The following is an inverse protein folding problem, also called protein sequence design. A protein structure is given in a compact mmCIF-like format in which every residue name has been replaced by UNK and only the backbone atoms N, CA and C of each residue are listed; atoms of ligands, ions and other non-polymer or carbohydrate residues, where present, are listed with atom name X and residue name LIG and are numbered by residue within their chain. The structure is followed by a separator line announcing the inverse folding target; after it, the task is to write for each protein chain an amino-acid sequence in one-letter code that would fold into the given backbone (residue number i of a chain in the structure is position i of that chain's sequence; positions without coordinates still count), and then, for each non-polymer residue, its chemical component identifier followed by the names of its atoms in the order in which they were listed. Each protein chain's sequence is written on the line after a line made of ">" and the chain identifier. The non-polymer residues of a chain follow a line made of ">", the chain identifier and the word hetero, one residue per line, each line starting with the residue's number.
data_IF_195243288878
#
_entry.id   IF_195243288878
#
_cell.length_a   1.000
_cell.length_b   1.000
_cell.length_c   1.000
_cell.angle_alpha   90.00
_cell.angle_beta   90.00
_cell.angle_gamma   90.00
#
_symmetry.space_group_name_H-M   'P 1'
#
loop_
_entity.id
_entity.type
_entity.pdbx_description
1 polymer ?
#
# COMPACT_ATOMS: atom_id res chain seq x y z
N UNK A 1 -79.65 70.76 -51.31
CA UNK A 1 -80.25 70.03 -52.74
C UNK A 1 -79.02 68.72 -52.33
N UNK A 2 -79.92 67.63 -51.72
CA UNK A 2 -79.28 66.17 -51.91
C UNK A 2 -78.00 66.02 -51.24
N UNK A 3 -78.33 65.59 -49.69
CA UNK A 3 -78.93 64.55 -49.05
C UNK A 3 -77.60 63.27 -50.00
N UNK A 4 -76.97 62.29 -49.12
CA UNK A 4 -76.98 61.39 -49.09
C UNK A 4 -76.32 60.99 -47.59
N UNK A 5 -77.55 60.43 -46.74
CA UNK A 5 -77.13 59.39 -45.22
C UNK A 5 -76.36 58.18 -45.73
N UNK A 6 -75.37 58.27 -44.64
CA UNK A 6 -75.01 56.91 -44.36
C UNK A 6 -75.29 56.80 -43.10
N UNK A 7 -75.63 55.50 -42.96
CA UNK A 7 -76.27 55.15 -41.37
C UNK A 7 -74.94 54.83 -40.42
N UNK A 8 -74.74 54.75 -39.27
CA UNK A 8 -73.80 54.39 -38.13
C UNK A 8 -74.03 52.31 -38.25
N UNK A 9 -73.12 52.25 -38.37
CA UNK A 9 -73.02 50.69 -37.99
C UNK A 9 -72.17 50.61 -36.53
N UNK A 10 -73.13 49.68 -35.71
CA UNK A 10 -72.89 49.46 -34.80
C UNK A 10 -71.42 48.94 -34.33
N UNK A 11 -71.67 49.43 -32.48
CA UNK A 11 -70.24 49.08 -31.79
C UNK A 11 -71.12 47.79 -31.57
N UNK A 12 -70.09 46.67 -31.93
CA UNK A 12 -69.69 45.37 -31.29
C UNK A 12 -68.91 45.41 -30.12
N UNK A 13 -69.26 45.45 -28.83
CA UNK A 13 -68.64 44.89 -27.95
C UNK A 13 -68.23 43.61 -28.40
N UNK A 14 -66.60 43.08 -28.27
CA UNK A 14 -66.41 41.38 -28.66
C UNK A 14 -65.22 41.77 -27.97
N UNK A 15 -65.49 40.55 -27.25
CA UNK A 15 -64.14 40.04 -25.64
C UNK A 15 -62.75 40.05 -26.47
N UNK A 16 -62.09 40.51 -26.22
CA UNK A 16 -60.64 40.78 -26.18
C UNK A 16 -60.22 38.96 -26.16
N UNK A 17 -59.73 38.56 -27.01
CA UNK A 17 -58.88 36.86 -26.92
C UNK A 17 -58.23 36.73 -25.94
N UNK A 18 -58.92 36.20 -24.87
CA UNK A 18 -58.33 35.48 -23.30
C UNK A 18 -56.90 35.17 -23.79
N UNK A 19 -55.56 35.79 -23.30
CA UNK A 19 -54.44 35.49 -23.50
C UNK A 19 -54.32 34.02 -22.62
N UNK A 20 -53.71 32.94 -23.63
CA UNK A 20 -53.90 31.76 -23.39
C UNK A 20 -52.46 31.97 -21.66
N UNK A 21 -53.33 31.46 -20.71
CA UNK A 21 -52.68 31.38 -19.40
C UNK A 21 -51.35 30.52 -19.42
N UNK A 22 -50.37 31.45 -19.35
CA UNK A 22 -49.12 30.27 -19.70
C UNK A 22 -48.64 29.93 -18.46
N UNK A 23 -49.32 28.51 -18.35
CA UNK A 23 -49.03 27.75 -17.46
C UNK A 23 -47.91 27.51 -16.85
N UNK A 24 -47.05 28.04 -15.32
CA UNK A 24 -46.13 27.70 -14.92
C UNK A 24 -45.37 26.36 -15.58
N UNK A 25 -44.64 26.18 -16.39
CA UNK A 25 -44.12 24.57 -16.50
C UNK A 25 -43.42 24.19 -15.60
N UNK A 26 -44.10 23.32 -14.89
CA UNK A 26 -44.06 22.76 -13.10
C UNK A 26 -42.81 21.89 -13.90
N UNK A 27 -41.41 22.13 -13.10
CA UNK A 27 -40.34 21.99 -12.83
C UNK A 27 -40.43 20.41 -12.01
N UNK A 28 -40.53 19.74 -13.02
CA UNK A 28 -40.71 18.35 -12.50
C UNK A 28 -39.59 17.93 -11.58
N UNK A 29 -40.05 17.81 -10.35
CA UNK A 29 -39.76 17.84 -9.44
C UNK A 29 -39.12 15.81 -9.05
N UNK A 30 -37.22 16.15 -9.80
CA UNK A 30 -37.78 14.37 -9.62
C UNK A 30 -37.79 13.67 -8.47
N UNK A 31 -38.68 12.78 -8.16
CA UNK A 31 -38.39 12.56 -6.83
C UNK A 31 -37.13 11.82 -5.99
N UNK A 32 -37.35 12.65 -5.10
CA UNK A 32 -36.31 12.38 -3.57
C UNK A 32 -36.12 11.16 -3.72
N UNK A 33 -37.33 10.13 -2.94
CA UNK A 33 -36.99 8.70 -3.07
C UNK A 33 -36.22 7.69 -4.15
N UNK A 34 -36.17 8.37 -5.63
CA UNK A 34 -34.98 7.78 -6.52
C UNK A 34 -33.72 8.00 -6.72
N UNK A 35 -33.92 9.73 -6.31
CA UNK A 35 -32.64 10.00 -6.74
C UNK A 35 -31.46 10.18 -5.22
N UNK A 36 -31.94 9.84 -3.97
CA UNK A 36 -31.16 9.49 -3.54
C UNK A 36 -30.85 8.20 -3.05
N UNK A 37 -31.35 7.41 -3.80
CA UNK A 37 -30.54 5.50 -3.62
C UNK A 37 -29.46 5.79 -5.02
N UNK A 38 -29.99 6.79 -6.40
CA UNK A 38 -29.29 6.41 -7.52
C UNK A 38 -27.88 7.48 -7.21
N UNK A 39 -28.16 8.12 -6.32
CA UNK A 39 -27.11 8.86 -6.18
C UNK A 39 -26.01 8.35 -4.84
N UNK A 40 -26.37 7.88 -3.81
CA UNK A 40 -25.63 7.09 -3.20
C UNK A 40 -25.14 5.54 -3.98
N UNK A 41 -25.74 5.04 -4.75
CA UNK A 41 -25.11 3.40 -5.88
C UNK A 41 -24.02 3.97 -6.16
N UNK A 42 -24.15 5.78 -6.66
CA UNK A 42 -23.12 5.70 -7.94
C UNK A 42 -22.25 6.85 -6.60
N UNK A 43 -22.40 7.03 -5.68
CA UNK A 43 -21.37 7.77 -4.63
C UNK A 43 -20.50 6.11 -4.40
N UNK A 44 -21.11 4.93 -3.83
CA UNK A 44 -20.39 3.92 -3.60
C UNK A 44 -19.12 3.18 -4.85
N UNK A 45 -19.85 2.89 -5.51
CA UNK A 45 -19.61 3.15 -6.91
C UNK A 45 -18.06 4.05 -7.61
N UNK A 46 -18.22 5.33 -6.79
CA UNK A 46 -16.77 6.05 -7.08
C UNK A 46 -16.18 5.65 -5.67
N UNK A 47 -16.39 5.41 -5.13
CA UNK A 47 -15.62 5.28 -3.45
C UNK A 47 -15.02 3.89 -4.17
N UNK A 48 -15.57 2.91 -4.48
CA UNK A 48 -14.89 1.18 -4.58
C UNK A 48 -14.03 1.62 -5.81
N UNK A 49 -14.00 2.46 -6.43
CA UNK A 49 -12.88 2.48 -7.61
C UNK A 49 -11.98 3.66 -7.24
N UNK A 50 -12.08 4.74 -6.54
CA UNK A 50 -11.41 5.69 -6.35
C UNK A 50 -10.48 5.26 -4.78
N UNK A 51 -11.02 4.41 -4.05
CA UNK A 51 -10.21 4.15 -2.75
C UNK A 51 -8.77 3.19 -3.19
N UNK A 52 -9.17 2.06 -3.82
CA UNK A 52 -8.23 1.41 -4.77
C UNK A 52 -6.94 2.08 -5.12
N UNK A 53 -7.40 3.00 -6.62
CA UNK A 53 -6.56 3.71 -7.01
C UNK A 53 -5.81 4.81 -5.91
N UNK A 54 -6.24 4.99 -5.37
CA UNK A 54 -5.15 6.28 -4.02
C UNK A 54 -4.41 5.16 -3.37
N UNK A 55 -4.96 3.86 -2.82
CA UNK A 55 -4.45 3.42 -2.26
C UNK A 55 -2.86 2.88 -3.03
N UNK A 56 -3.47 2.09 -4.36
CA UNK A 56 -2.30 1.94 -5.14
C UNK A 56 -1.15 3.09 -5.45
N UNK A 57 -1.57 3.80 -5.68
CA UNK A 57 -1.21 5.24 -5.88
C UNK A 57 0.20 5.81 -4.63
N UNK A 58 -0.64 5.57 -3.90
CA UNK A 58 0.37 6.12 -2.56
C UNK A 58 1.56 4.81 -2.02
N UNK A 59 0.92 3.09 -2.76
CA UNK A 59 2.14 2.20 -2.33
C UNK A 59 3.08 2.26 -3.18
N UNK A 60 2.61 2.96 -4.48
CA UNK A 60 3.96 3.16 -5.87
C UNK A 60 4.48 4.52 -5.33
N UNK A 61 4.11 5.62 -4.32
CA UNK A 61 4.53 6.57 -3.96
C UNK A 61 5.81 6.06 -2.90
N UNK A 62 4.90 5.17 -2.02
CA UNK A 62 6.22 4.48 -0.57
C UNK A 62 7.07 3.94 -1.01
N UNK A 63 6.89 2.89 -2.33
CA UNK A 63 7.95 2.14 -2.17
C UNK A 63 9.03 2.76 -3.05
N UNK A 64 9.31 3.98 -3.25
CA UNK A 64 10.08 4.79 -4.09
C UNK A 64 11.05 5.47 -3.21
N UNK A 65 10.50 5.29 -1.58
CA UNK A 65 11.27 6.00 -0.64
C UNK A 65 11.65 5.60 -0.03
N UNK A 66 12.43 6.06 0.75
CA UNK A 66 14.09 5.53 1.09
C UNK A 66 14.54 5.82 2.48
N UNK A 67 13.75 5.40 3.67
CA UNK A 67 13.55 6.46 5.04
C UNK A 67 14.41 5.56 6.18
N UNK A 68 15.79 6.42 6.19
CA UNK A 68 17.16 5.84 7.12
C UNK A 68 16.82 7.13 8.42
N UNK A 69 16.19 7.36 8.75
CA UNK A 69 16.05 8.28 10.43
C UNK A 69 16.74 7.34 11.78
N UNK A 70 16.99 7.63 12.11
CA UNK A 70 17.98 7.53 13.46
C UNK A 70 16.75 6.81 14.50
N UNK A 71 17.33 5.43 14.67
CA UNK A 71 16.03 4.67 15.17
C UNK A 71 16.60 3.44 16.69
N UNK A 72 15.87 3.16 17.06
CA UNK A 72 16.44 2.12 17.76
C UNK A 72 17.03 0.84 17.48
N UNK A 73 15.65 0.54 16.30
CA UNK A 73 16.47 -0.84 15.30
C UNK A 73 16.19 -1.01 14.18
N UNK A 74 16.51 -1.76 13.16
CA UNK A 74 15.99 -2.07 12.13
C UNK A 74 15.55 -3.22 12.04
N UNK A 75 14.24 -3.19 11.25
CA UNK A 75 13.12 -4.90 11.35
C UNK A 75 13.17 -4.99 9.96
N UNK A 76 14.33 -6.38 9.75
CA UNK A 76 14.22 -7.29 8.92
C UNK A 76 13.21 -8.32 8.43
N UNK A 77 12.22 -8.08 7.96
CA UNK A 77 10.70 -8.71 7.34
C UNK A 77 11.27 -10.29 7.07
N UNK A 78 11.10 -11.15 7.42
CA UNK A 78 11.27 -12.68 6.56
C UNK A 78 10.67 -12.91 5.14
N UNK A 79 11.65 -13.81 4.62
CA UNK A 79 11.17 -13.84 3.09
C UNK A 79 10.60 -15.94 2.81
N UNK A 80 11.58 -16.43 2.65
CA UNK A 80 12.35 -17.37 2.86
C UNK A 80 13.41 -17.93 3.39
N UNK A 81 13.60 -19.18 3.91
CA UNK A 81 14.71 -19.71 4.19
C UNK A 81 15.08 -21.11 3.88
N UNK A 82 16.30 -21.95 3.53
CA UNK A 82 16.49 -23.06 3.20
C UNK A 82 17.38 -24.23 3.95
N UNK A 83 16.71 -24.56 4.76
CA UNK A 83 17.42 -25.37 6.01
C UNK A 83 18.52 -24.76 6.52
N UNK A 84 18.35 -23.57 7.28
CA UNK A 84 19.19 -22.92 8.03
C UNK A 84 19.88 -21.68 7.15
N UNK A 85 20.01 -21.45 5.86
CA UNK A 85 20.56 -20.18 5.04
C UNK A 85 19.39 -19.60 4.39
N UNK A 86 19.41 -18.20 4.05
CA UNK A 86 18.61 -17.09 3.92
C UNK A 86 18.02 -17.48 2.31
N UNK A 87 16.98 -17.70 2.06
CA UNK A 87 16.91 -17.23 0.50
C UNK A 87 17.82 -16.27 0.09
N UNK A 88 17.62 -15.95 -1.54
CA UNK A 88 17.86 -15.06 -2.45
C UNK A 88 17.36 -13.64 -1.62
N UNK A 89 15.85 -13.65 -1.48
CA UNK A 89 15.30 -12.48 -1.19
C UNK A 89 16.02 -12.03 0.26
N UNK A 90 15.74 -13.11 1.48
CA UNK A 90 16.00 -12.44 2.47
C UNK A 90 17.42 -12.33 2.65
N UNK A 91 18.40 -12.88 1.47
CA UNK A 91 19.89 -12.18 1.68
C UNK A 91 20.14 -11.15 1.45
N UNK A 92 19.02 -10.57 0.61
CA UNK A 92 18.75 -9.06 -0.16
C UNK A 92 18.52 -8.15 0.99
N UNK A 93 17.52 -8.39 1.73
CA UNK A 93 17.30 -8.08 3.10
C UNK A 93 18.31 -7.99 4.17
N UNK A 94 18.85 -8.77 4.22
CA UNK A 94 19.72 -8.82 5.26
C UNK A 94 21.09 -8.15 5.23
N UNK A 95 21.52 -7.87 3.58
CA UNK A 95 22.70 -6.94 3.23
C UNK A 95 22.46 -6.25 3.41
N UNK A 96 21.04 -5.65 2.75
CA UNK A 96 20.71 -4.05 3.32
C UNK A 96 20.64 -3.55 4.63
N UNK A 97 19.86 -4.58 5.27
CA UNK A 97 19.73 -3.99 6.99
C UNK A 97 21.19 -3.91 7.77
N UNK A 98 22.40 -5.15 6.94
CA UNK A 98 23.74 -4.63 7.46
C UNK A 98 24.46 -3.43 7.05
N UNK A 99 24.06 -2.83 5.56
CA UNK A 99 24.11 -1.53 5.37
C UNK A 99 24.18 -0.67 6.20
N UNK A 100 22.49 -1.11 6.61
CA UNK A 100 21.96 0.47 7.80
C UNK A 100 22.16 0.22 8.94
N UNK A 101 22.71 -0.95 9.43
CA UNK A 101 23.71 -0.66 10.92
C UNK A 101 24.63 -0.17 10.81
N UNK A 102 25.55 -0.49 9.76
CA UNK A 102 26.91 -0.16 9.49
C UNK A 102 27.41 1.78 9.13
N UNK A 103 25.75 2.04 8.32
CA UNK A 103 25.85 3.45 8.68
C UNK A 103 25.31 4.01 9.80
N UNK A 104 24.79 3.40 11.21
CA UNK A 104 24.78 3.56 12.00
C UNK A 104 22.83 4.53 12.52
N UNK A 105 22.80 4.02 11.52
CA UNK A 105 20.73 3.58 11.18
C UNK A 105 20.12 3.58 12.56
N UNK A 106 20.72 2.58 13.33
CA UNK A 106 20.02 1.96 14.15
C UNK A 106 21.56 0.91 14.75
N UNK A 107 21.17 0.83 16.29
CA UNK A 107 22.13 -0.25 17.30
C UNK A 107 22.00 -1.50 17.05
N UNK A 108 20.60 -1.44 16.84
CA UNK A 108 20.08 -3.11 16.72
C UNK A 108 19.54 -3.65 15.45
N UNK A 109 19.68 -4.73 15.19
CA UNK A 109 19.26 -5.46 13.93
C UNK A 109 17.79 -6.77 14.47
N UNK A 110 16.77 -6.97 14.43
CA UNK A 110 15.15 -7.79 14.56
C UNK A 110 15.12 -8.12 13.45
N UNK A 111 15.63 -9.62 13.39
CA UNK A 111 15.09 -10.43 12.26
C UNK A 111 13.93 -11.16 13.04
N UNK A 112 13.09 -11.43 11.41
CA UNK A 112 11.83 -11.49 11.79
C UNK A 112 10.92 -12.53 11.08
N UNK A 113 10.52 -14.03 11.30
CA UNK A 113 9.73 -14.73 10.79
C UNK A 113 9.41 -16.18 11.13
N UNK A 114 8.26 -16.69 11.30
CA UNK A 114 8.35 -18.12 11.76
C UNK A 114 9.14 -19.03 10.73
N UNK A 115 8.36 -20.31 11.03
CA UNK A 115 8.49 -21.23 10.26
C UNK A 115 7.90 -22.10 9.31
N UNK A 116 7.66 -22.97 8.12
CA UNK A 116 6.80 -23.65 7.79
C UNK A 116 6.69 -24.90 8.27
N UNK A 117 5.51 -25.51 8.36
CA UNK A 117 5.19 -26.69 9.17
C UNK A 117 6.45 -28.08 8.25
N UNK A 118 7.02 -28.81 8.98
CA UNK A 118 8.01 -29.62 8.85
C UNK A 118 9.37 -29.27 8.83
N UNK A 119 9.39 -27.48 8.60
CA UNK A 119 11.11 -26.79 8.32
C UNK A 119 11.68 -27.12 10.05
N UNK A 120 13.07 -27.00 10.07
CA UNK A 120 13.73 -27.05 11.48
C UNK A 120 14.29 -25.67 11.99
N UNK A 121 14.58 -24.60 10.72
CA UNK A 121 14.81 -23.74 11.30
C UNK A 121 13.81 -22.42 10.85
N UNK A 122 13.74 -21.24 11.52
CA UNK A 122 12.86 -20.12 11.13
C UNK A 122 13.59 -19.15 10.18
N UNK A 123 12.92 -18.68 9.46
CA UNK A 123 13.71 -17.48 8.54
C UNK A 123 13.91 -15.87 10.18
N UNK A 124 13.33 -15.94 10.97
CA UNK A 124 14.21 -14.83 11.71
C UNK A 124 15.70 -15.70 12.36
N UNK A 125 15.71 -16.71 12.76
CA UNK A 125 16.93 -17.74 13.33
C UNK A 125 17.63 -17.90 12.19
N UNK A 126 17.51 -18.47 10.98
CA UNK A 126 18.68 -18.16 9.75
C UNK A 126 18.89 -16.54 9.52
N UNK A 127 18.55 -15.58 9.90
CA UNK A 127 18.56 -14.25 9.05
C UNK A 127 19.78 -13.52 10.20
N UNK A 128 19.58 -14.38 11.33
CA UNK A 128 20.32 -13.59 12.92
C UNK A 128 21.82 -14.25 12.51
N UNK A 129 21.92 -15.65 12.42
CA UNK A 129 22.72 -16.38 12.05
C UNK A 129 23.80 -15.82 10.83
N UNK A 130 22.97 -15.31 9.90
CA UNK A 130 23.54 -14.45 8.60
C UNK A 130 24.62 -13.61 9.10
N UNK A 131 23.74 -12.74 9.48
CA UNK A 131 24.26 -11.50 10.38
C UNK A 131 25.46 -11.41 10.95
N UNK A 132 25.15 -12.27 12.24
CA UNK A 132 26.61 -12.78 13.16
C UNK A 132 28.05 -13.17 12.62
N UNK A 133 27.60 -14.78 11.48
CA UNK A 133 28.91 -15.33 10.80
C UNK A 133 29.16 -14.70 9.85
N UNK A 134 28.02 -13.87 8.63
CA UNK A 134 29.12 -13.78 7.93
C UNK A 134 29.06 -12.01 8.24
N UNK A 135 28.25 -11.88 8.29
CA UNK A 135 28.40 -9.98 8.68
C UNK A 135 28.78 -9.23 9.80
N UNK A 136 29.69 -10.36 10.21
CA UNK A 136 30.30 -9.67 11.36
C UNK A 136 29.35 -9.13 12.40
N UNK A 137 28.16 -8.87 12.55
CA UNK A 137 27.71 -7.83 13.59
C UNK A 137 27.83 -8.86 14.94
N UNK A 138 27.73 -8.04 16.13
CA UNK A 138 27.90 -8.91 17.15
C UNK A 138 26.16 -9.45 17.35
N UNK A 139 26.66 -10.83 18.08
CA UNK A 139 25.54 -11.41 18.31
C UNK A 139 24.31 -10.70 19.33
N UNK A 140 24.71 -9.68 20.24
CA UNK A 140 24.07 -8.69 21.41
C UNK A 140 22.95 -7.78 20.33
N UNK A 141 23.54 -7.57 19.38
CA UNK A 141 23.09 -6.70 19.00
C UNK A 141 21.72 -7.05 17.53
N UNK A 142 21.77 -8.22 17.26
CA UNK A 142 20.86 -9.18 16.35
C UNK A 142 19.67 -9.97 17.30
N UNK A 143 19.06 -9.55 17.19
CA UNK A 143 17.73 -9.90 18.23
C UNK A 143 16.56 -11.19 17.05
N UNK A 144 16.63 -12.32 16.85
CA UNK A 144 15.72 -13.13 16.26
C UNK A 144 14.37 -13.08 16.93
N UNK A 145 13.34 -13.10 16.15
CA UNK A 145 11.68 -12.76 16.92
C UNK A 145 11.44 -14.17 15.67
N UNK A 146 11.31 -15.50 16.23
CA UNK A 146 11.39 -16.76 15.08
C UNK A 146 9.75 -16.76 15.55
N UNK A 147 8.95 -15.48 15.41
CA UNK A 147 7.23 -15.71 15.21
C UNK A 147 6.71 -14.93 14.13
N UNK A 148 5.40 -15.88 13.37
CA UNK A 148 4.71 -15.04 12.44
C UNK A 148 4.97 -15.80 11.16
N UNK A 149 3.76 -16.03 10.91
CA UNK A 149 3.60 -16.60 9.06
C UNK A 149 2.97 -15.72 8.19
N UNK A 150 2.18 -14.34 9.01
CA UNK A 150 2.12 -13.25 8.44
C UNK A 150 2.54 -12.44 8.81
N UNK A 151 2.87 -11.01 8.12
CA UNK A 151 3.06 -9.69 8.57
C UNK A 151 2.46 -9.21 9.83
N UNK A 152 1.11 -9.05 9.82
CA UNK A 152 0.71 -9.14 11.18
C UNK A 152 0.80 -9.83 12.82
N UNK A 153 0.70 -11.40 12.70
CA UNK A 153 1.65 -12.21 13.71
C UNK A 153 3.00 -11.89 13.88
N UNK A 154 3.68 -11.17 12.81
CA UNK A 154 5.45 -11.01 12.79
C UNK A 154 5.29 -9.77 13.74
N UNK A 155 4.23 -8.51 13.19
CA UNK A 155 4.15 -7.18 13.69
C UNK A 155 4.13 -7.37 15.12
N UNK A 156 3.17 -7.92 15.47
CA UNK A 156 2.33 -8.33 16.80
C UNK A 156 3.79 -8.60 17.45
N UNK A 157 4.79 -9.41 17.35
CA UNK A 157 5.54 -10.26 18.20
C UNK A 157 6.46 -9.28 17.81
N UNK A 158 7.09 -8.54 16.69
CA UNK A 158 8.32 -7.26 17.24
C UNK A 158 8.00 -6.48 18.09
N UNK A 159 6.21 -5.82 17.81
CA UNK A 159 5.61 -4.79 19.12
C UNK A 159 5.89 -5.13 20.60
N UNK A 160 6.25 -6.45 20.65
CA UNK A 160 6.24 -6.81 22.17
C UNK A 160 7.62 -7.18 22.38
N UNK A 161 8.24 -7.16 21.40
CA UNK A 161 9.98 -7.25 21.85
C UNK A 161 9.95 -5.51 22.03
N UNK A 162 9.45 -5.11 21.06
CA UNK A 162 9.97 -3.27 21.63
C UNK A 162 10.07 -2.93 22.64
N UNK A 163 8.58 -3.04 23.72
CA UNK A 163 8.12 -2.93 24.44
C UNK A 163 8.60 -3.88 25.65
N UNK A 164 9.48 -5.04 25.60
CA UNK A 164 10.63 -5.62 26.43
C UNK A 164 11.70 -4.62 26.75
N UNK A 165 12.48 -4.37 25.41
CA UNK A 165 13.42 -3.44 25.68
C UNK A 165 13.30 -1.87 25.44
N UNK A 166 12.41 -1.30 25.99
CA UNK A 166 11.89 0.18 25.54
C UNK A 166 12.23 0.44 24.25
N UNK A 167 12.10 -0.16 23.16
CA UNK A 167 12.33 1.01 21.88
C UNK A 167 11.01 1.17 21.29
N UNK A 168 10.88 1.93 20.71
CA UNK A 168 9.81 2.69 19.96
C UNK A 168 9.87 3.21 18.48
N UNK A 169 11.00 2.88 18.01
CA UNK A 169 11.29 3.72 16.62
C UNK A 169 12.02 2.51 15.68
N UNK A 170 11.46 2.46 14.92
CA UNK A 170 11.80 1.00 13.96
C UNK A 170 12.47 1.56 11.83
N UNK A 171 13.29 1.24 11.25
CA UNK A 171 13.24 1.24 10.21
C UNK A 171 12.85 -0.10 10.04
N UNK A 172 12.10 -0.34 9.04
CA UNK A 172 11.64 -1.56 8.22
C UNK A 172 12.42 -1.91 6.71
N UNK A 173 13.03 -3.08 6.90
CA UNK A 173 13.75 -4.10 5.50
C UNK A 173 12.43 -4.70 5.22
N UNK A 174 12.28 -4.41 3.80
CA UNK A 174 11.66 -5.83 3.38
C UNK A 174 11.06 -4.64 1.44
N UNK A 175 10.90 -5.44 1.17
CA UNK A 175 10.58 -5.41 -0.76
C UNK A 175 9.77 -4.21 -1.14
N UNK A 176 9.90 -3.62 -1.78
CA UNK A 176 9.33 -2.00 -1.85
C UNK A 176 8.06 -1.70 -1.86
N UNK A 177 7.01 -2.68 -2.47
CA UNK A 177 6.03 -2.89 -2.54
C UNK A 177 5.04 -3.17 -0.78
N UNK A 178 5.66 -3.77 -0.45
CA UNK A 178 5.28 -4.01 0.89
C UNK A 178 5.24 -3.32 1.98
N UNK A 179 6.27 -2.05 1.81
CA UNK A 179 6.54 -0.89 2.81
C UNK A 179 5.76 -0.22 3.48
N UNK A 180 3.92 -0.09 2.31
CA UNK A 180 3.32 0.76 3.18
C UNK A 180 2.35 -0.33 4.00
N UNK A 181 2.17 -1.30 3.98
CA UNK A 181 1.32 -2.01 4.53
C UNK A 181 2.14 -2.51 5.91
N UNK A 182 3.43 -2.81 5.75
CA UNK A 182 4.29 -3.15 6.78
C UNK A 182 4.42 -1.84 8.04
N UNK A 183 4.68 -0.76 7.53
CA UNK A 183 4.91 0.68 8.57
C UNK A 183 3.05 0.87 9.04
N UNK A 184 2.11 0.65 8.56
CA UNK A 184 0.93 0.55 9.15
C UNK A 184 0.33 -0.07 9.95
N UNK A 185 0.92 -1.25 9.74
CA UNK A 185 0.71 -2.95 10.80
C UNK A 185 1.91 -2.16 12.00
N UNK A 186 3.00 -2.01 11.58
CA UNK A 186 3.74 -2.25 12.76
C UNK A 186 3.35 -0.74 13.74
N UNK A 187 2.73 0.26 13.35
CA UNK A 187 2.67 1.48 14.06
C UNK A 187 1.14 1.31 14.95
N UNK A 188 0.34 -0.16 14.34
CA UNK A 188 -0.32 -0.30 15.24
C UNK A 188 -0.21 -1.21 16.00
N UNK A 189 0.91 -1.66 16.39
CA UNK A 189 1.78 -1.84 17.65
C UNK A 189 2.82 -1.56 18.13
N UNK A 190 2.75 -0.57 18.50
CA UNK A 190 3.28 0.78 18.95
C UNK A 190 4.95 1.25 18.54
N UNK A 191 5.14 0.58 16.80
CA UNK A 191 6.49 0.85 16.05
C UNK A 191 6.36 2.49 15.34
N UNK A 192 6.86 3.59 15.93
CA UNK A 192 6.96 4.48 15.08
C UNK A 192 7.63 3.83 13.62
N UNK A 193 6.70 3.26 12.89
CA UNK A 193 7.77 2.87 11.40
C UNK A 193 8.05 3.91 10.88
N UNK A 194 9.29 3.23 9.94
CA UNK A 194 9.90 3.79 8.72
C UNK A 194 10.63 2.94 8.22
N UNK A 195 10.22 2.70 6.76
CA UNK A 195 10.72 2.18 5.34
C UNK A 195 11.80 2.42 4.57
N UNK A 196 12.90 1.33 4.68
CA UNK A 196 13.69 1.50 3.79
C UNK A 196 14.31 0.23 2.65
N UNK A 197 13.13 0.13 1.63
CA UNK A 197 13.32 -0.79 0.96
C UNK A 197 14.25 -1.24 0.20
N UNK A 198 14.17 -2.64 -0.31
CA UNK A 198 15.19 -3.65 -0.78
C UNK A 198 15.29 -3.40 -2.64
N UNK A 199 16.29 -2.42 -3.01
CA UNK A 199 16.01 -2.24 -4.80
C UNK A 199 16.56 -3.16 -5.26
N UNK A 200 16.84 -4.48 -5.17
CA UNK A 200 17.09 -5.46 -5.83
C UNK A 200 16.78 -6.92 -5.50
N UNK A 201 15.91 -7.49 -6.41
CA UNK A 201 15.09 -8.61 -6.09
C UNK A 201 13.89 -9.14 -7.21
N UNK A 202 13.26 -10.06 -7.24
CA UNK A 202 12.31 -10.01 -8.41
C UNK A 202 11.23 -9.70 -8.32
N UNK A 203 10.97 -8.77 -7.54
CA UNK A 203 9.62 -7.56 -7.22
C UNK A 203 9.73 -6.61 -8.36
N UNK A 204 10.88 -6.09 -8.52
CA UNK A 204 11.36 -5.16 -9.34
C UNK A 204 11.76 -5.45 -10.52
N UNK A 205 11.75 -6.58 -10.70
CA UNK A 205 12.36 -7.01 -12.62
C UNK A 205 11.52 -6.50 -13.79
N UNK A 206 10.40 -7.07 -13.60
CA UNK A 206 9.26 -6.25 -14.88
C UNK A 206 8.26 -5.30 -14.43
N UNK A 207 7.85 -4.63 -15.03
CA UNK A 207 6.52 -3.96 -15.39
C UNK A 207 5.43 -4.15 -14.61
N UNK A 208 5.16 -5.38 -15.56
CA UNK A 208 3.85 -6.39 -15.11
C UNK A 208 4.15 -6.85 -13.49
N UNK A 209 5.53 -7.60 -13.46
CA UNK A 209 5.21 -8.32 -11.74
C UNK A 209 4.86 -7.00 -10.59
N UNK A 210 5.56 -5.68 -11.18
CA UNK A 210 5.18 -4.50 -10.40
C UNK A 210 3.93 -4.29 -10.26
N UNK A 211 2.94 -4.47 -11.18
CA UNK A 211 1.35 -3.70 -11.15
C UNK A 211 0.92 -5.30 -10.39
N UNK A 212 1.06 -6.41 -10.61
CA UNK A 212 0.39 -7.27 -9.89
C UNK A 212 0.80 -7.28 -8.76
N UNK A 213 2.05 -6.72 -7.84
CA UNK A 213 2.27 -6.69 -6.79
C UNK A 213 1.67 -5.25 -6.25
N UNK A 214 1.40 -4.43 -6.45
CA UNK A 214 1.12 -3.46 -6.32
C UNK A 214 -1.19 -3.51 -6.20
N UNK A 215 -1.34 -4.89 -7.27
CA UNK A 215 -2.60 -4.52 -6.95
C UNK A 215 -3.07 -5.94 -5.64
N UNK A 216 -1.78 -6.68 -5.58
CA UNK A 216 -1.72 -7.48 -4.68
C UNK A 216 -1.71 -6.67 -3.10
N UNK A 217 -1.02 -5.87 -2.81
CA UNK A 217 -0.74 -5.16 -1.80
C UNK A 217 -1.83 -3.79 -1.15
N UNK A 218 -2.61 -3.38 -2.78
CA UNK A 218 -3.71 -2.56 -2.50
C UNK A 218 -4.94 -3.58 -1.77
N UNK A 219 -4.94 -4.71 -2.15
CA UNK A 219 -6.14 -5.57 -1.42
C UNK A 219 -5.94 -6.42 -0.35
N UNK A 220 -4.28 -6.40 0.18
CA UNK A 220 -4.13 -6.59 1.25
C UNK A 220 -3.86 -5.66 2.49
N UNK A 221 -3.71 -4.35 1.88
CA UNK A 221 -3.61 -3.18 2.73
C UNK A 221 -5.50 -2.83 2.78
N UNK A 222 -6.06 -2.85 2.29
CA UNK A 222 -7.89 -2.55 2.30
C UNK A 222 -8.17 -3.70 3.24
N UNK A 223 -7.88 -5.00 2.72
CA UNK A 223 -8.29 -5.92 3.63
C UNK A 223 -7.37 -6.05 4.96
N UNK A 224 -6.48 -5.58 5.59
CA UNK A 224 -6.23 -4.87 6.73
C UNK A 224 -6.94 -4.08 7.41
N UNK A 225 -6.92 -2.62 6.92
CA UNK A 225 -7.93 -1.82 6.92
C UNK A 225 -9.28 -1.74 7.28
N UNK A 226 -9.93 -2.33 6.59
CA UNK A 226 -10.95 -2.51 6.78
C UNK A 226 -11.93 -4.17 7.13
N UNK A 227 -11.17 -4.84 7.61
CA UNK A 227 -11.10 -6.04 8.08
C UNK A 227 -10.39 -6.63 8.97
N UNK A 228 -9.57 -5.56 9.24
CA UNK A 228 -8.77 -5.93 10.70
C UNK A 228 -7.72 -7.60 9.91
N UNK A 229 -7.79 -7.90 8.76
CA UNK A 229 -7.17 -9.36 8.72
C UNK A 229 -5.63 -9.28 7.96
N UNK A 230 -4.95 -10.18 8.00
CA UNK A 230 -3.73 -10.21 7.10
C UNK A 230 -3.61 -11.32 6.02
N UNK A 231 -3.79 -11.12 5.16
CA UNK A 231 -3.05 -11.66 3.81
C UNK A 231 -1.55 -12.95 4.01
N UNK A 232 -1.92 -13.84 3.57
CA UNK A 232 -0.36 -14.77 4.16
C UNK A 232 0.43 -14.42 2.57
N UNK A 233 1.75 -13.44 2.85
CA UNK A 233 2.20 -13.59 1.82
C UNK A 233 2.64 -15.02 0.77
N UNK A 234 2.53 -15.73 -0.32
CA UNK A 234 2.65 -16.94 -0.88
C UNK A 234 4.13 -16.83 -0.43
N UNK A 235 4.66 -18.22 -0.16
CA UNK A 235 6.65 -18.51 0.22
C UNK A 235 6.54 -18.50 -1.36
N UNK A 236 7.09 -17.74 -2.28
CA UNK A 236 7.86 -17.64 -3.30
C UNK A 236 8.10 -19.16 -3.55
N UNK A 237 7.58 -19.52 -4.82
CA UNK A 237 8.20 -20.70 -5.80
C UNK A 237 9.21 -20.55 -6.36
N UNK A 238 10.35 -20.03 -5.54
CA UNK A 238 11.89 -19.36 -6.09
C UNK A 238 12.36 -21.23 -6.44
N UNK A 239 12.25 -22.02 -7.22
CA UNK A 239 12.97 -23.43 -7.29
C UNK A 239 14.12 -22.76 -8.21
N UNK A 240 14.35 -21.85 -8.89
CA UNK A 240 15.23 -21.46 -9.98
C UNK A 240 15.14 -19.63 -10.24
N UNK A 241 16.67 -19.57 -9.17
CA UNK A 241 17.45 -18.27 -9.78
C UNK A 241 18.49 -18.29 -8.94
N UNK A 242 19.94 -18.94 -9.13
CA UNK A 242 20.68 -18.13 -7.96
C UNK A 242 21.29 -17.65 -8.73
N UNK A 243 20.99 -15.90 -8.09
CA UNK A 243 21.84 -15.17 -8.22
C UNK A 243 22.71 -14.65 -7.20
N UNK A 244 23.77 -14.69 -7.05
CA UNK A 244 24.78 -14.02 -6.22
C UNK A 244 24.46 -12.72 -5.51
N UNK A 245 24.12 -12.41 -4.52
CA UNK A 245 24.07 -11.16 -3.95
C UNK A 245 25.56 -10.29 -3.16
N UNK A 246 26.38 -10.91 -3.69
CA UNK A 246 27.52 -10.10 -3.88
C UNK A 246 28.32 -9.71 -5.46
N UNK A 247 27.52 -10.06 -6.14
CA UNK A 247 27.68 -8.96 -7.30
C UNK A 247 27.12 -7.43 -7.41
N UNK A 248 27.93 -7.06 -8.30
CA UNK A 248 27.81 -5.44 -8.84
C UNK A 248 26.67 -5.19 -9.07
N UNK A 249 25.68 -4.29 -8.85
CA UNK A 249 24.39 -3.83 -9.13
C UNK A 249 24.57 -3.49 -10.49
N UNK A 250 23.45 -3.47 -11.69
CA UNK A 250 23.34 -3.16 -12.99
C UNK A 250 23.23 -2.10 -12.53
N UNK A 251 23.51 -0.91 -13.82
CA UNK A 251 23.88 0.62 -13.93
C UNK A 251 22.73 0.28 -14.12
N UNK A 252 21.90 2.04 -13.48
CA UNK A 252 20.64 2.40 -13.59
C UNK A 252 20.55 2.93 -15.16
N UNK A 253 19.31 2.31 -15.26
CA UNK A 253 18.84 2.52 -17.07
C UNK A 253 18.71 3.95 -16.97
N UNK A 254 19.52 4.38 -18.40
CA UNK A 254 19.40 5.70 -19.04
C UNK A 254 17.96 6.29 -19.20
N UNK A 255 17.82 7.61 -18.69
CA UNK A 255 16.33 7.94 -19.05
C UNK A 255 16.15 8.50 -20.64
N UNK A 256 15.29 8.07 -21.25
CA UNK A 256 14.86 8.36 -22.65
C UNK A 256 15.54 9.48 -23.04
N UNK A 257 15.60 10.26 -24.49
CA UNK A 257 16.01 11.30 -24.69
C UNK A 257 14.63 12.08 -24.36
N UNK A 258 15.32 13.50 -24.37
CA UNK A 258 14.22 15.23 -23.94
C UNK A 258 13.76 15.46 -25.50
N UNK A 259 12.74 15.29 -25.55
CA UNK A 259 12.05 15.43 -27.02
C UNK A 259 12.04 17.23 -26.68
#
# INVERSE_FOLDING_TARGET
>A
MTLEEEPPETRSEDHGPDEPERRPRGRRRRPLWFTIPVTVVLGLLLAGVLTPLAVGGRIWYQARQDERPRSDAIIVLGAAQYDGEPSPTLRWRLQHALDLYREGVAPAIVTVGGKAPGDNYTEADSGRTWLVERGGVPAGDVVAVPVGRDTLGSMRAVGEEFDRRGWSTGVIVTDPWHGLRSKKMAGDHGIEASSSPTRSGPSVQTRDTQFNYIVRETGAYLSYVLLGRSVHAPSETIRRIHLDPSAPTAPPATPPPAR
#
